data_IF_958199237525
#
_entry.id   IF_958199237525
#
_cell.length_a   1.000
_cell.length_b   1.000
_cell.length_c   1.000
_cell.angle_alpha   90.00
_cell.angle_beta   90.00
_cell.angle_gamma   90.00
#
_symmetry.space_group_name_H-M   'P 1'
#
loop_
_entity.id
_entity.type
_entity.pdbx_description
1 polymer ?
#
# COMPACT_ATOMS: atom_id res chain seq x y z
N UNK A 1 -11.41 -5.62 -14.18
CA UNK A 1 -11.13 -5.61 -12.77
C UNK A 1 -11.09 -4.28 -12.38
N UNK A 2 -11.86 -3.80 -11.15
CA UNK A 2 -11.74 -2.31 -10.55
C UNK A 2 -10.62 -1.85 -10.49
N UNK A 3 -10.57 -0.47 -10.52
CA UNK A 3 -8.99 -0.03 -9.79
C UNK A 3 -9.34 0.92 -8.71
N UNK A 4 -8.59 0.86 -7.60
CA UNK A 4 -9.01 1.79 -6.46
C UNK A 4 -7.80 2.50 -5.95
N UNK A 5 -7.71 3.42 -5.22
CA UNK A 5 -6.42 3.83 -4.58
C UNK A 5 -6.29 3.55 -3.32
N UNK A 6 -5.17 3.59 -2.74
CA UNK A 6 -4.81 2.65 -1.25
C UNK A 6 -3.68 3.78 -1.02
N UNK A 7 -3.76 4.08 0.33
CA UNK A 7 -2.84 4.92 0.78
C UNK A 7 -1.81 3.62 1.71
N UNK A 8 -0.26 3.56 1.53
CA UNK A 8 0.64 3.14 1.81
C UNK A 8 1.74 3.89 2.72
N UNK A 9 1.44 3.24 3.39
CA UNK A 9 2.49 4.17 4.83
C UNK A 9 3.08 3.49 6.07
N UNK A 10 4.30 4.45 5.87
CA UNK A 10 5.08 3.20 7.82
C UNK A 10 4.10 2.97 8.91
N UNK A 11 4.94 1.78 9.29
CA UNK A 11 4.25 1.85 10.46
C UNK A 11 4.95 2.67 11.37
N UNK A 12 4.76 3.16 12.53
CA UNK A 12 5.31 3.61 13.41
C UNK A 12 5.66 2.18 14.58
N UNK A 13 5.61 1.10 14.21
CA UNK A 13 6.34 -0.31 15.05
C UNK A 13 7.50 -0.17 14.85
N UNK A 14 8.48 0.11 16.15
CA UNK A 14 10.08 0.38 15.98
C UNK A 14 10.91 -0.76 15.36
N UNK A 15 9.99 -2.17 15.84
CA UNK A 15 10.64 -3.54 15.59
C UNK A 15 10.59 -4.01 14.47
N UNK A 16 9.65 -3.94 13.79
CA UNK A 16 9.29 -4.00 11.83
C UNK A 16 8.64 -3.01 10.66
N UNK A 17 10.04 -2.56 10.03
CA UNK A 17 9.25 -1.97 9.01
C UNK A 17 8.11 -2.19 8.11
N UNK A 18 7.10 -2.87 9.10
CA UNK A 18 5.79 -2.99 7.94
C UNK A 18 5.24 -2.13 7.74
N UNK A 19 4.73 -1.93 6.26
CA UNK A 19 4.16 -1.34 5.38
C UNK A 19 2.58 -1.26 6.23
N UNK A 20 1.65 -0.73 6.24
CA UNK A 20 0.22 -0.30 6.76
C UNK A 20 -0.42 -0.29 4.71
N UNK A 21 -1.34 -0.73 4.49
CA UNK A 21 -2.11 -0.60 3.38
C UNK A 21 -3.49 -0.16 4.03
N UNK A 22 -3.98 0.93 3.22
CA UNK A 22 -5.66 1.43 3.51
C UNK A 22 -6.64 1.98 2.43
N UNK A 23 -7.78 2.14 2.31
CA UNK A 23 -8.31 2.76 1.09
C UNK A 23 -9.51 3.83 2.20
N UNK A 24 -9.97 4.41 1.66
CA UNK A 24 -11.11 4.95 2.67
C UNK A 24 -12.12 4.64 3.74
N UNK A 25 -12.04 3.06 3.06
CA UNK A 25 -13.35 2.42 4.00
C UNK A 25 -12.39 1.07 4.84
N UNK A 26 -11.76 1.16 4.54
CA UNK A 26 -11.07 -0.11 5.34
C UNK A 26 -9.08 -0.10 5.22
N UNK A 27 -8.85 -0.26 6.15
CA UNK A 27 -7.50 -0.55 6.87
C UNK A 27 -7.18 -2.19 6.28
N UNK A 28 -6.78 -2.47 5.56
CA UNK A 28 -5.88 -3.76 4.98
C UNK A 28 -4.72 -3.61 5.68
N UNK A 29 -5.32 -4.90 6.48
CA UNK A 29 -3.83 -5.06 7.83
C UNK A 29 -3.45 -6.41 6.79
N UNK A 30 -2.92 -6.24 6.08
CA UNK A 30 -2.45 -7.53 5.38
C UNK A 30 -0.43 -7.13 5.41
N UNK A 31 0.02 -8.11 5.44
CA UNK A 31 1.21 -8.54 5.33
C UNK A 31 1.44 -8.67 4.16
N UNK A 32 2.55 -7.85 3.13
CA UNK A 32 2.31 -7.97 1.62
C UNK A 32 2.98 -8.99 1.56
N UNK A 33 2.64 -9.61 0.65
CA UNK A 33 3.90 -11.05 -0.16
C UNK A 33 5.44 -10.20 -0.72
N UNK A 34 5.31 -8.92 -0.79
CA UNK A 34 6.52 -8.56 -1.36
C UNK A 34 6.76 -6.90 -1.03
N UNK A 35 6.85 -7.20 0.48
CA UNK A 35 7.16 -5.80 1.22
C UNK A 35 8.77 -5.16 0.54
N UNK A 36 9.60 -5.73 -0.05
CA UNK A 36 10.75 -5.14 -0.16
C UNK A 36 10.46 -4.29 -0.91
N UNK A 37 9.91 -4.34 -2.12
CA UNK A 37 9.80 -3.23 -3.52
C UNK A 37 8.95 -2.49 -2.97
N UNK A 38 8.02 -2.81 -2.08
CA UNK A 38 6.95 -1.65 -1.45
C UNK A 38 7.76 -0.25 -0.53
N UNK A 39 8.60 -1.25 0.33
CA UNK A 39 9.82 -0.39 1.25
C UNK A 39 10.85 0.10 0.35
N UNK A 40 11.00 0.07 -0.66
CA UNK A 40 11.98 0.68 -1.41
C UNK A 40 10.93 1.85 -2.32
N UNK A 41 9.42 1.69 -2.67
CA UNK A 41 8.87 2.43 -3.63
C UNK A 41 8.65 3.80 -2.29
N UNK A 42 8.69 3.12 -1.00
CA UNK A 42 8.02 4.36 -0.20
C UNK A 42 9.21 5.25 0.42
N UNK A 43 10.58 4.60 0.17
CA UNK A 43 11.65 5.17 0.40
C UNK A 43 11.34 5.86 1.90
N UNK A 44 12.22 6.79 1.89
CA UNK A 44 11.81 7.74 3.19
C UNK A 44 10.41 8.72 2.94
N UNK A 45 9.86 8.45 2.41
CA UNK A 45 8.32 9.01 2.55
C UNK A 45 7.56 8.64 3.58
N UNK A 46 6.80 9.40 4.72
CA UNK A 46 6.03 8.74 5.31
C UNK A 46 4.67 8.23 4.82
N UNK A 47 4.06 8.29 3.72
CA UNK A 47 3.17 7.66 3.17
C UNK A 47 3.24 7.92 1.37
N UNK A 48 2.47 7.37 0.63
CA UNK A 48 2.57 7.16 -0.68
C UNK A 48 0.70 6.71 -1.28
N UNK A 49 0.21 7.65 -2.04
CA UNK A 49 -0.89 6.68 -3.17
C UNK A 49 -0.74 6.36 -3.96
N UNK A 50 -1.47 4.59 -3.98
CA UNK A 50 -1.50 3.82 -5.39
C UNK A 50 -2.80 3.42 -5.98
N UNK A 51 -2.52 3.78 -7.23
CA UNK A 51 -3.97 3.11 -7.50
C UNK A 51 -3.45 1.83 -8.16
N UNK A 52 -4.27 0.78 -7.65
CA UNK A 52 -4.07 -0.44 -7.26
C UNK A 52 -5.26 -0.99 -8.36
N UNK A 53 -5.25 -2.62 -8.36
CA UNK A 53 -6.29 -3.43 -8.58
C UNK A 53 -6.11 -4.52 -7.90
N UNK A 54 -7.55 -5.47 -7.25
CA UNK A 54 -7.54 -6.54 -6.45
C UNK A 54 -7.66 -8.03 -7.26
N UNK A 55 -6.70 -8.53 -7.38
CA UNK A 55 -7.80 -10.35 -8.51
C UNK A 55 -8.03 -11.03 -7.56
N UNK A 56 -8.46 -11.96 -8.24
CA UNK A 56 -9.21 -13.12 -7.49
C UNK A 56 -8.80 -13.60 -6.66
N UNK A 57 -7.70 -13.76 -6.39
CA UNK A 57 -6.62 -14.21 -5.67
C UNK A 57 -6.40 -13.43 -4.27
N UNK A 58 -6.87 -12.41 -4.38
CA UNK A 58 -6.95 -11.48 -3.07
C UNK A 58 -5.52 -10.21 -3.72
N UNK A 59 -4.53 -10.87 -4.17
CA UNK A 59 -3.53 -10.26 -4.65
C UNK A 59 -3.57 -8.50 -5.34
N UNK A 60 -2.80 -7.89 -4.50
CA UNK A 60 -2.83 -6.63 -5.53
C UNK A 60 -2.10 -6.26 -6.27
N UNK A 61 -2.25 -5.56 -7.43
CA UNK A 61 -1.88 -5.36 -8.47
C UNK A 61 -1.34 -3.98 -8.67
N UNK A 62 -0.11 -3.36 -8.15
CA UNK A 62 0.04 -1.73 -8.05
C UNK A 62 0.31 -1.88 -9.75
N UNK A 63 -0.05 -0.71 -10.03
CA UNK A 63 -0.95 0.02 -11.54
C UNK A 63 0.72 1.61 -11.37
N UNK A 64 0.30 2.39 -10.86
CA UNK A 64 1.04 4.02 -10.40
C UNK A 64 1.01 4.28 -8.73
N UNK A 65 1.79 5.47 -8.60
CA UNK A 65 1.71 6.40 -7.57
C UNK A 65 0.88 8.04 -8.01
N UNK A 66 -0.04 8.22 -7.47
CA UNK A 66 -0.91 9.15 -7.60
C UNK A 66 -0.99 9.95 -6.29
N UNK A 67 -0.85 11.61 -7.23
CA UNK A 67 -1.21 11.96 -6.30
C UNK A 67 -2.23 12.68 -5.39
N UNK A 68 -2.95 11.66 -4.94
CA UNK A 68 -3.97 11.80 -4.18
C UNK A 68 -4.08 12.29 -2.45
N UNK A 69 -4.84 12.42 -1.61
CA UNK A 69 -5.31 12.86 -0.92
C UNK A 69 -6.06 12.80 -0.02
N UNK A 70 -5.97 12.19 1.26
CA UNK A 70 -8.04 11.61 1.75
C UNK A 70 -7.94 12.13 2.77
#
# INVERSE_FOLDING_TARGET
>A
MEKFIVKLQRALFPENSSLLISNRDKTLYQQLPYEGPLVKAIGDRDKVYLEVSQRADGVLVLHREVKAKW
#
